data_IF_536675122479
#
_entry.id   IF_536675122479
#
_cell.length_a   1.000
_cell.length_b   1.000
_cell.length_c   1.000
_cell.angle_alpha   90.00
_cell.angle_beta   90.00
_cell.angle_gamma   90.00
#
_symmetry.space_group_name_H-M   'P 1'
#
loop_
_entity.id
_entity.type
_entity.pdbx_description
1 polymer ?
#
# COMPACT_ATOMS: atom_id res chain seq x y z
N UNK A 1 15.09 -8.99 -2.94
CA UNK A 1 13.47 -9.42 -2.51
C UNK A 1 13.55 -10.63 -1.78
N UNK A 2 12.42 -10.73 -0.80
CA UNK A 2 12.12 -12.37 0.05
C UNK A 2 11.52 -13.01 -1.50
N UNK A 3 11.38 -14.46 -1.30
CA UNK A 3 11.19 -15.25 -2.22
C UNK A 3 10.80 -16.16 -1.28
N UNK A 4 10.94 -16.74 -0.22
CA UNK A 4 10.33 -17.90 0.57
C UNK A 4 10.81 -17.84 2.03
N UNK A 5 10.38 -18.15 2.80
CA UNK A 5 10.21 -18.40 4.53
C UNK A 5 9.74 -19.62 4.91
N UNK A 6 10.84 -20.37 5.46
CA UNK A 6 10.78 -21.69 6.09
C UNK A 6 11.45 -21.89 6.77
N UNK A 7 10.09 -22.37 7.99
CA UNK A 7 10.52 -22.32 9.45
C UNK A 7 10.40 -23.50 10.44
N UNK A 8 11.98 -24.13 11.14
CA UNK A 8 11.72 -25.39 11.73
C UNK A 8 11.56 -24.90 13.51
N UNK A 9 12.30 -25.85 13.85
CA UNK A 9 12.01 -25.53 15.66
C UNK A 9 12.91 -24.85 16.15
N UNK A 10 14.05 -24.63 15.47
CA UNK A 10 15.48 -23.37 15.45
C UNK A 10 15.28 -22.09 15.18
N UNK A 11 14.00 -21.73 14.32
CA UNK A 11 13.92 -20.66 13.95
C UNK A 11 13.39 -20.45 12.65
N UNK A 12 13.54 -19.14 11.57
CA UNK A 12 13.30 -19.40 10.54
C UNK A 12 14.35 -18.62 9.28
N UNK A 13 14.24 -19.22 8.61
CA UNK A 13 15.16 -19.45 7.30
C UNK A 13 14.92 -18.67 6.12
N UNK A 14 15.26 -17.12 5.92
CA UNK A 14 15.12 -16.41 4.56
C UNK A 14 15.33 -16.49 3.19
N UNK A 15 15.02 -16.90 2.31
CA UNK A 15 15.75 -17.07 1.17
C UNK A 15 14.94 -15.88 -0.08
N UNK A 16 16.48 -15.18 -0.35
CA UNK A 16 16.21 -13.95 -1.16
C UNK A 16 16.73 -14.47 -2.63
N UNK A 17 15.74 -13.20 -3.74
CA UNK A 17 16.40 -13.46 -5.37
C UNK A 17 17.89 -13.18 -5.35
N UNK A 18 18.30 -11.78 -4.73
CA UNK A 18 19.44 -11.45 -4.71
C UNK A 18 20.83 -11.68 -4.15
N UNK A 19 20.67 -12.60 -2.77
CA UNK A 19 21.53 -12.62 -2.01
C UNK A 19 21.13 -14.19 -1.18
N UNK A 20 22.24 -14.57 -0.77
CA UNK A 20 22.13 -16.01 0.21
C UNK A 20 21.13 -16.16 1.30
N UNK A 21 20.64 -17.23 1.42
CA UNK A 21 19.59 -17.10 2.24
C UNK A 21 19.99 -16.94 3.39
N UNK A 22 19.34 -16.56 4.47
CA UNK A 22 19.82 -16.37 6.30
C UNK A 22 18.62 -16.44 7.42
N UNK A 23 19.78 -17.04 8.32
CA UNK A 23 18.80 -17.42 8.83
C UNK A 23 18.55 -16.12 10.87
N UNK A 24 17.28 -16.75 11.05
CA UNK A 24 16.91 -15.74 11.80
C UNK A 24 16.25 -16.34 13.40
N UNK A 25 16.20 -15.80 14.17
CA UNK A 25 15.37 -16.80 15.42
C UNK A 25 13.85 -16.57 15.20
N UNK A 26 13.69 -15.15 14.84
CA UNK A 26 12.09 -14.97 14.59
C UNK A 26 12.04 -14.37 13.33
N UNK A 27 10.52 -14.19 12.58
CA UNK A 27 10.44 -13.82 11.26
C UNK A 27 8.89 -12.54 11.26
N UNK A 28 8.97 -11.49 11.12
CA UNK A 28 7.89 -10.64 11.26
C UNK A 28 7.31 -10.26 9.63
N UNK A 29 6.53 -10.60 9.31
CA UNK A 29 5.69 -10.77 7.93
C UNK A 29 4.90 -9.62 7.64
N UNK A 30 5.21 -8.66 7.30
CA UNK A 30 4.58 -7.34 7.45
C UNK A 30 4.16 -6.69 5.66
N UNK A 31 3.92 -8.11 4.74
CA UNK A 31 3.47 -8.12 3.47
C UNK A 31 1.91 -7.99 3.90
N UNK A 32 1.52 -8.14 2.67
CA UNK A 32 -0.09 -8.47 2.22
C UNK A 32 -0.57 -10.09 2.88
N UNK A 33 -1.48 -10.54 3.69
CA UNK A 33 -1.70 -11.41 3.70
C UNK A 33 -1.94 -12.63 3.00
N UNK A 34 -2.15 -12.30 1.16
CA UNK A 34 -1.77 -13.34 0.01
C UNK A 34 -0.42 -13.48 -0.11
N UNK A 35 0.22 -12.70 0.14
CA UNK A 35 1.28 -12.72 -0.19
C UNK A 35 2.59 -13.15 1.12
N UNK A 36 2.08 -13.30 2.35
CA UNK A 36 2.55 -13.72 3.18
C UNK A 36 2.26 -15.32 2.87
N UNK A 37 1.34 -15.18 2.56
CA UNK A 37 0.52 -16.93 2.23
C UNK A 37 1.74 -17.96 0.93
N UNK A 38 2.06 -16.98 0.08
CA UNK A 38 2.94 -17.33 -0.73
C UNK A 38 4.39 -17.30 -0.84
N UNK A 39 4.65 -16.80 0.63
CA UNK A 39 6.01 -16.96 1.03
C UNK A 39 6.40 -17.77 1.94
N UNK A 40 5.31 -18.39 2.81
CA UNK A 40 5.14 -19.70 3.89
C UNK A 40 5.45 -20.98 2.94
N UNK A 41 6.30 -21.23 2.90
CA UNK A 41 6.64 -23.04 2.67
C UNK A 41 5.65 -24.14 3.23
N UNK A 42 5.47 -23.80 4.35
CA UNK A 42 4.38 -24.58 4.68
C UNK A 42 3.78 -23.70 6.15
N UNK A 43 2.27 -23.30 5.45
CA UNK A 43 1.75 -22.38 6.41
C UNK A 43 0.61 -23.59 6.82
N UNK A 44 0.49 -23.61 8.37
CA UNK A 44 -0.57 -24.06 8.93
C UNK A 44 -1.86 -24.42 8.33
N UNK A 45 -2.82 -25.08 8.64
CA UNK A 45 -4.54 -25.17 8.21
C UNK A 45 -4.59 -23.59 8.67
N UNK A 46 -4.77 -23.40 10.41
CA UNK A 46 -5.12 -22.07 10.92
C UNK A 46 -4.46 -20.68 10.18
N UNK A 47 -3.35 -20.86 9.68
CA UNK A 47 -2.78 -19.43 8.98
C UNK A 47 -3.23 -19.28 7.68
N UNK A 48 -3.40 -20.65 6.95
CA UNK A 48 -4.07 -20.57 5.60
C UNK A 48 -5.45 -19.80 5.61
N UNK A 49 -6.44 -20.47 6.42
CA UNK A 49 -7.85 -20.57 6.64
C UNK A 49 -7.99 -18.68 7.37
N UNK A 50 -7.10 -18.24 8.40
CA UNK A 50 -7.26 -16.56 8.93
C UNK A 50 -6.85 -15.69 7.91
N UNK A 51 -5.44 -15.94 7.14
CA UNK A 51 -4.85 -15.05 6.29
C UNK A 51 -5.21 -15.13 5.06
N UNK A 52 -6.66 -16.25 4.62
CA UNK A 52 -7.34 -16.21 3.22
C UNK A 52 -8.39 -15.26 3.42
N UNK A 53 -8.86 -15.16 4.53
CA UNK A 53 -10.27 -14.42 4.83
C UNK A 53 -9.88 -12.66 5.03
N UNK A 54 -8.20 -12.05 3.92
CA UNK A 54 -8.25 -10.65 3.55
C UNK A 54 -7.88 -10.66 2.23
N UNK A 55 -8.89 -10.93 1.27
CA UNK A 55 -8.60 -10.72 -0.05
C UNK A 55 -8.40 -9.41 -0.36
N UNK A 56 -7.63 -9.07 -1.56
CA UNK A 56 -7.19 -7.68 -2.21
C UNK A 56 -7.90 -7.65 -3.58
N UNK A 57 -8.26 -6.07 -3.37
CA UNK A 57 -8.65 -5.95 -5.16
C UNK A 57 -7.22 -5.11 -5.62
N UNK A 58 -7.14 -5.13 -6.72
CA UNK A 58 -6.16 -4.43 -7.54
C UNK A 58 -7.03 -3.06 -7.84
N UNK A 59 -6.48 -1.96 -7.79
CA UNK A 59 -7.13 -0.32 -8.43
C UNK A 59 -5.42 0.06 -9.06
N UNK A 60 -6.00 0.59 -9.88
CA UNK A 60 -5.09 1.61 -11.25
C UNK A 60 -5.21 2.61 -11.23
N UNK A 61 -4.35 3.82 -10.24
CA UNK A 61 -4.70 5.18 -10.41
C UNK A 61 -3.49 5.83 -11.46
N UNK A 62 -3.92 7.26 -12.19
CA UNK A 62 -3.27 7.47 -13.18
C UNK A 62 -3.48 9.02 -12.72
N UNK A 63 -1.88 9.44 -12.77
CA UNK A 63 -2.04 11.05 -12.21
C UNK A 63 -1.80 12.02 -13.75
N UNK A 64 -2.56 12.51 -13.43
CA UNK A 64 -2.97 13.28 -15.07
C UNK A 64 -3.01 15.37 -14.86
N UNK A 65 -3.35 15.61 -15.92
CA UNK A 65 -4.04 17.13 -15.83
C UNK A 65 -5.30 17.33 -16.95
N UNK A 66 -5.73 15.82 -17.83
CA UNK A 66 -7.28 15.64 -17.93
C UNK A 66 -7.88 16.24 -17.58
N UNK A 67 -8.79 17.22 -17.89
CA UNK A 67 -10.05 17.72 -17.31
C UNK A 67 -11.21 17.39 -17.95
N UNK A 68 -11.32 16.36 -19.08
CA UNK A 68 -12.33 15.84 -19.11
C UNK A 68 -12.91 14.66 -18.37
N UNK A 69 -11.96 14.44 -17.17
CA UNK A 69 -12.76 13.54 -16.36
C UNK A 69 -13.08 14.61 -15.14
N UNK A 70 -13.25 15.47 -15.37
CA UNK A 70 -14.10 16.42 -14.44
C UNK A 70 -15.12 16.56 -14.45
N UNK A 71 -16.17 16.93 -13.91
CA UNK A 71 -17.11 17.71 -14.06
C UNK A 71 -17.81 18.92 -15.39
N UNK A 72 -18.14 18.64 -16.10
CA UNK A 72 -18.41 19.76 -17.27
C UNK A 72 -18.70 21.16 -16.90
N UNK A 73 -19.76 21.35 -15.85
CA UNK A 73 -20.24 22.35 -14.90
C UNK A 73 -18.76 22.48 -13.49
N UNK A 74 -18.09 23.58 -14.04
CA UNK A 74 -16.84 23.95 -13.10
C UNK A 74 -17.46 23.77 -11.53
N UNK A 75 -18.78 24.89 -11.16
CA UNK A 75 -19.31 24.81 -10.10
C UNK A 75 -19.49 23.66 -9.30
N UNK A 76 -19.26 22.61 -10.05
CA UNK A 76 -19.75 21.34 -9.63
C UNK A 76 -18.16 20.25 -9.01
N UNK A 77 -17.12 20.97 -9.48
CA UNK A 77 -15.79 20.29 -9.09
C UNK A 77 -15.86 20.13 -7.50
N UNK A 78 -15.47 18.70 -7.45
CA UNK A 78 -15.40 18.28 -6.03
C UNK A 78 -13.96 17.77 -5.96
N UNK A 79 -13.61 17.79 -4.89
CA UNK A 79 -12.47 17.01 -3.79
C UNK A 79 -11.91 15.58 -4.93
N UNK A 80 -13.20 14.87 -4.70
CA UNK A 80 -13.38 13.49 -5.30
C UNK A 80 -14.55 13.90 -5.70
N UNK A 81 -14.57 13.64 -7.41
CA UNK A 81 -15.79 13.42 -8.45
C UNK A 81 -15.84 12.18 -8.71
N UNK A 82 -16.87 11.95 -8.60
CA UNK A 82 -17.41 10.31 -8.49
C UNK A 82 -17.80 10.16 -10.03
N UNK A 83 -17.81 9.10 -10.53
CA UNK A 83 -18.14 8.60 -12.13
C UNK A 83 -18.47 7.20 -12.34
N UNK A 84 -20.10 7.04 -12.43
CA UNK A 84 -20.42 5.85 -12.57
C UNK A 84 -20.93 5.70 -14.05
N UNK A 85 -20.54 4.72 -14.98
CA UNK A 85 -21.28 4.60 -16.37
C UNK A 85 -22.42 4.14 -15.83
N UNK A 86 -23.78 3.98 -16.70
CA UNK A 86 -24.98 3.64 -17.04
C UNK A 86 -24.87 2.18 -16.62
N UNK A 87 -24.70 1.74 -17.32
CA UNK A 87 -24.81 0.05 -17.82
C UNK A 87 -23.36 -0.55 -16.87
N UNK A 88 -22.67 -0.08 -15.91
CA UNK A 88 -21.33 -1.21 -15.49
C UNK A 88 -22.03 -0.63 -14.02
N UNK A 89 -21.45 -2.20 -13.61
CA UNK A 89 -21.94 -2.13 -11.48
C UNK A 89 -20.62 -2.23 -10.62
N UNK A 90 -19.58 -2.75 -11.79
CA UNK A 90 -18.73 -3.67 -11.32
C UNK A 90 -17.36 -2.15 -10.50
N UNK A 91 -17.14 -1.54 -11.62
CA UNK A 91 -16.08 -0.56 -11.40
C UNK A 91 -16.74 0.86 -11.11
N UNK A 92 -16.24 1.21 -10.25
CA UNK A 92 -16.27 2.86 -10.17
C UNK A 92 -14.70 3.54 -9.94
N UNK A 93 -15.09 4.69 -10.77
CA UNK A 93 -14.29 5.46 -11.46
C UNK A 93 -14.39 6.80 -10.32
N UNK A 94 -13.33 7.57 -9.87
CA UNK A 94 -13.55 8.83 -8.54
C UNK A 94 -11.86 9.54 -9.25
N UNK A 95 -12.29 10.57 -9.84
CA UNK A 95 -11.20 11.96 -9.98
C UNK A 95 -11.00 12.47 -8.37
N UNK A 96 -9.97 12.52 -8.21
CA UNK A 96 -9.46 13.37 -6.82
C UNK A 96 -9.13 14.72 -7.65
N UNK A 97 -9.02 16.01 -7.94
CA UNK A 97 -8.72 17.26 -7.60
C UNK A 97 -7.75 17.55 -6.71
N UNK A 98 -6.72 17.10 -7.13
CA UNK A 98 -5.69 17.24 -6.16
C UNK A 98 -5.17 18.63 -5.39
N UNK A 99 -5.61 19.94 -6.29
CA UNK A 99 -5.34 21.55 -5.93
C UNK A 99 -5.97 21.67 -5.28
N UNK A 100 -7.28 21.08 -5.08
CA UNK A 100 -8.45 21.29 -4.29
C UNK A 100 -8.22 20.53 -2.72
N UNK A 101 -7.79 19.57 -2.94
CA UNK A 101 -7.92 18.08 -1.91
C UNK A 101 -6.77 18.93 -1.49
N UNK A 102 -5.57 19.28 -1.66
CA UNK A 102 -4.57 19.40 -0.97
C UNK A 102 -3.74 21.26 -0.86
N UNK A 103 -4.89 21.90 -1.37
CA UNK A 103 -4.57 23.64 -1.23
C UNK A 103 -3.69 23.47 -2.23
N UNK A 104 -3.15 23.16 -3.03
CA UNK A 104 -2.07 23.20 -4.63
C UNK A 104 -3.01 24.47 -5.00
N UNK A 105 -1.73 25.71 -5.51
CA UNK A 105 -2.00 26.79 -6.33
C UNK A 105 -1.15 26.45 -7.80
N UNK A 106 -1.80 25.44 -8.47
CA UNK A 106 -1.56 25.40 -9.65
C UNK A 106 -2.24 26.08 -10.96
N UNK A 107 -2.04 26.17 -11.97
CA UNK A 107 -2.58 27.15 -12.96
C UNK A 107 -3.51 25.95 -14.04
N UNK A 108 -3.21 24.72 -14.12
CA UNK A 108 -4.16 23.77 -14.20
C UNK A 108 -4.53 22.95 -12.92
N UNK A 109 -5.54 21.87 -13.82
CA UNK A 109 -5.83 20.57 -12.33
C UNK A 109 -5.20 19.88 -12.86
N UNK A 110 -4.56 19.32 -11.53
CA UNK A 110 -4.02 18.17 -11.39
C UNK A 110 -4.97 17.15 -10.62
N UNK A 111 -5.16 16.09 -11.64
CA UNK A 111 -6.32 15.19 -11.01
C UNK A 111 -5.28 13.48 -11.00
N UNK A 112 -5.80 13.09 -9.72
CA UNK A 112 -5.95 11.62 -9.75
C UNK A 112 -6.92 10.80 -9.72
N UNK A 113 -7.04 9.91 -11.15
CA UNK A 113 -8.02 8.94 -11.26
C UNK A 113 -7.84 7.37 -10.88
N UNK A 114 -8.65 7.10 -9.94
CA UNK A 114 -8.92 5.60 -9.04
C UNK A 114 -9.63 4.70 -10.37
N UNK A 115 -9.16 3.74 -10.92
CA UNK A 115 -9.67 2.91 -11.79
C UNK A 115 -10.18 3.29 -12.75
N UNK A 116 -9.87 4.46 -13.50
CA UNK A 116 -10.74 5.03 -14.82
C UNK A 116 -11.44 4.12 -15.58
N UNK A 117 -12.67 4.64 -15.79
CA UNK A 117 -13.70 4.11 -16.66
C UNK A 117 -13.78 4.92 -17.82
N UNK A 118 -12.86 5.93 -18.25
CA UNK A 118 -13.19 6.50 -19.24
C UNK A 118 -11.52 6.74 -19.89
N UNK A 119 -11.32 6.91 -20.97
CA UNK A 119 -9.83 6.90 -21.74
C UNK A 119 -9.45 8.36 -21.12
N UNK A 120 -8.48 8.65 -20.56
CA UNK A 120 -7.32 9.60 -20.14
C UNK A 120 -6.15 10.08 -21.57
N UNK A 121 -6.35 10.92 -22.27
CA UNK A 121 -5.34 11.83 -23.22
C UNK A 121 -3.83 11.13 -22.85
N UNK A 122 -3.24 10.09 -23.70
CA UNK A 122 -1.90 9.76 -22.97
C UNK A 122 -1.20 11.52 -23.28
N UNK A 123 -1.15 12.39 -23.75
CA UNK A 123 -0.86 14.23 -24.05
C UNK A 123 -0.85 14.29 -22.20
N UNK A 124 -2.13 13.86 -21.71
CA UNK A 124 -1.88 14.53 -20.21
C UNK A 124 -1.69 13.69 -19.24
N UNK A 125 -1.38 12.40 -19.58
CA UNK A 125 -1.14 11.44 -18.13
C UNK A 125 0.41 12.14 -17.69
N UNK A 126 0.73 11.94 -16.66
CA UNK A 126 1.61 12.12 -16.49
C UNK A 126 2.70 11.03 -15.54
N UNK A 127 1.46 9.87 -14.64
CA UNK A 127 2.24 8.73 -14.09
C UNK A 127 0.96 7.91 -14.10
N UNK A 128 1.48 7.00 -13.47
CA UNK A 128 0.50 5.16 -13.14
C UNK A 128 0.93 5.10 -12.08
N UNK A 129 0.13 4.56 -11.39
CA UNK A 129 -0.03 3.42 -10.35
C UNK A 129 -0.70 2.01 -10.06
N UNK A 130 -0.13 0.53 -10.10
CA UNK A 130 -0.88 -0.20 -9.59
C UNK A 130 -0.58 -0.31 -7.85
N UNK A 131 -1.85 -0.55 -7.45
CA UNK A 131 -1.70 -0.70 -5.94
C UNK A 131 -3.21 -2.14 -5.29
N UNK A 132 -2.97 -2.58 -4.49
CA UNK A 132 -4.21 -3.05 -3.94
C UNK A 132 -4.46 -3.16 -2.28
N UNK A 133 -5.81 -3.37 -2.50
CA UNK A 133 -6.76 -2.90 -1.34
C UNK A 133 -7.19 -3.78 -0.52
N UNK A 134 -7.06 -3.97 0.71
CA UNK A 134 -7.98 -5.22 1.39
C UNK A 134 -9.40 -4.70 1.51
N UNK A 135 -10.19 -5.55 1.14
CA UNK A 135 -11.07 -5.81 0.74
C UNK A 135 -11.77 -6.50 2.13
N UNK A 136 -12.54 -5.85 3.19
CA UNK A 136 -12.85 -6.59 4.60
C UNK A 136 -14.63 -6.80 4.30
N UNK A 137 -14.60 -8.08 4.97
CA UNK A 137 -15.80 -8.69 4.67
C UNK A 137 -15.70 -9.27 6.70
N UNK A 138 -17.24 -9.75 6.87
CA UNK A 138 -17.56 -10.61 7.86
C UNK A 138 -16.47 -11.25 8.77
N UNK A 139 -15.82 -12.03 7.51
CA UNK A 139 -14.79 -13.25 7.86
C UNK A 139 -13.68 -12.51 8.26
N UNK A 140 -13.52 -11.69 7.84
CA UNK A 140 -12.29 -10.68 7.82
C UNK A 140 -11.79 -9.90 9.03
N UNK A 141 -13.42 -9.79 9.80
CA UNK A 141 -13.53 -9.09 11.36
C UNK A 141 -13.56 -9.97 11.98
N UNK A 142 -13.68 -10.98 11.96
CA UNK A 142 -13.24 -12.43 12.68
C UNK A 142 -12.31 -13.37 12.63
N UNK A 143 -11.64 -12.75 11.84
CA UNK A 143 -10.15 -13.40 11.86
C UNK A 143 -9.60 -12.61 12.56
N UNK A 144 -9.48 -11.07 12.21
CA UNK A 144 -9.20 -10.23 13.58
C UNK A 144 -8.80 -10.24 14.59
N UNK A 145 -9.96 -11.03 15.20
CA UNK A 145 -10.03 -11.46 16.64
C UNK A 145 -9.13 -12.45 16.86
N UNK A 146 -8.72 -13.30 15.75
CA UNK A 146 -8.14 -14.58 16.11
C UNK A 146 -6.63 -14.59 15.91
N UNK A 147 -5.88 -12.96 15.77
CA UNK A 147 -5.06 -12.90 15.13
C UNK A 147 -3.97 -13.49 16.66
N UNK A 148 -3.76 -13.65 17.62
CA UNK A 148 -3.39 -14.13 18.92
C UNK A 148 -3.14 -15.70 18.18
N UNK A 149 -4.11 -16.14 17.87
CA UNK A 149 -3.88 -17.46 17.74
C UNK A 149 -2.78 -18.16 16.55
N UNK A 150 -2.18 -16.82 15.95
CA UNK A 150 -1.19 -17.47 14.75
C UNK A 150 0.02 -16.51 14.70
N UNK A 151 0.04 -15.70 15.47
CA UNK A 151 1.17 -14.39 15.72
C UNK A 151 1.72 -14.85 16.71
N UNK A 152 3.20 -15.08 16.46
CA UNK A 152 4.08 -16.19 17.76
C UNK A 152 4.07 -17.36 17.70
N UNK A 153 3.53 -18.47 17.43
CA UNK A 153 3.54 -19.75 17.04
C UNK A 153 5.17 -20.14 15.68
N UNK A 154 5.25 -20.90 15.60
CA UNK A 154 6.40 -21.39 15.09
C UNK A 154 7.13 -19.69 14.67
N UNK A 155 7.76 -19.06 15.65
CA UNK A 155 8.70 -18.09 15.77
C UNK A 155 8.36 -17.25 14.44
N UNK A 156 6.92 -16.99 14.04
CA UNK A 156 6.49 -16.15 12.64
C UNK A 156 5.27 -15.24 13.37
N UNK A 157 5.49 -13.80 13.00
CA UNK A 157 4.98 -12.91 13.44
C UNK A 157 3.91 -12.03 11.93
N UNK A 158 2.53 -11.39 12.11
CA UNK A 158 2.28 -11.03 11.22
C UNK A 158 1.49 -9.56 12.09
N UNK A 159 1.77 -8.75 10.84
CA UNK A 159 1.32 -7.59 10.52
C UNK A 159 1.12 -6.83 9.59
N UNK A 160 0.15 -5.85 10.04
CA UNK A 160 0.09 -4.89 8.32
C UNK A 160 -1.46 -4.40 8.90
N UNK A 161 -1.75 -3.56 7.91
CA UNK A 161 -3.18 -2.98 8.26
C UNK A 161 -4.77 -3.56 8.07
N UNK A 162 -4.68 -4.53 7.46
CA UNK A 162 -5.48 -5.64 7.15
C UNK A 162 -5.74 -6.61 8.37
N UNK A 163 -5.09 -5.79 9.73
CA UNK A 163 -5.35 -6.68 10.92
C UNK A 163 -6.50 -5.43 11.61
N UNK A 164 -6.93 -4.67 11.18
CA UNK A 164 -7.84 -3.15 11.57
C UNK A 164 -8.30 -2.90 10.32
N UNK A 165 -8.64 -1.76 9.64
CA UNK A 165 -9.54 -1.10 8.78
C UNK A 165 -8.87 -0.49 7.68
N UNK A 166 -7.45 -1.01 7.78
CA UNK A 166 -6.61 -0.98 6.27
C UNK A 166 -6.30 0.52 6.22
N UNK A 167 -6.16 1.34 7.00
CA UNK A 167 -5.62 2.62 6.97
C UNK A 167 -4.47 2.13 7.77
N UNK A 168 -3.47 3.42 7.49
CA UNK A 168 -1.93 3.28 7.97
C UNK A 168 -1.85 3.57 9.83
N UNK A 169 -2.54 3.44 10.19
CA UNK A 169 -3.09 3.44 11.64
C UNK A 169 -2.78 1.92 12.09
N UNK A 170 -4.00 1.15 11.43
CA UNK A 170 -3.78 0.18 11.19
C UNK A 170 -2.43 -0.78 11.24
N UNK A 171 -2.05 -0.30 10.33
CA UNK A 171 -0.52 -0.80 10.02
C UNK A 171 0.31 -0.80 11.34
N UNK A 172 0.23 0.78 11.58
CA UNK A 172 1.35 0.57 12.71
C UNK A 172 0.95 0.10 13.91
N UNK A 173 -0.15 0.13 14.35
CA UNK A 173 -0.91 -0.56 15.89
C UNK A 173 -0.24 -2.10 15.74
N UNK A 174 -0.27 -2.58 14.16
CA UNK A 174 -0.57 -4.14 14.01
C UNK A 174 1.04 -4.58 14.48
N UNK A 175 2.36 -3.33 13.91
CA UNK A 175 3.51 -3.95 14.15
C UNK A 175 3.77 -3.57 15.77
N UNK A 176 3.27 -2.10 16.00
CA UNK A 176 3.62 -2.38 18.10
C UNK A 176 2.72 -3.74 18.38
N UNK A 177 1.23 -4.28 18.22
CA UNK A 177 0.97 -5.19 18.68
C UNK A 177 2.33 -6.33 18.44
N UNK A 178 3.20 -6.70 17.65
CA UNK A 178 4.21 -7.51 17.34
C UNK A 178 5.48 -6.91 18.47
N UNK A 179 5.62 -5.97 18.04
CA UNK A 179 6.73 -5.57 19.18
C UNK A 179 6.96 -5.91 20.16
N UNK A 180 5.22 -5.69 20.99
CA UNK A 180 4.74 -6.07 22.80
C UNK A 180 4.79 -7.49 22.58
N UNK A 181 4.61 -8.24 21.77
CA UNK A 181 4.43 -9.44 21.59
C UNK A 181 6.24 -10.60 21.81
N UNK A 182 7.29 -9.57 20.96
CA UNK A 182 8.56 -9.62 21.38
C UNK A 182 9.08 -9.36 22.44
N UNK A 183 8.10 -8.49 23.19
CA UNK A 183 8.55 -7.79 24.88
C UNK A 183 9.54 -6.53 24.23
N UNK A 184 9.11 -6.22 23.40
CA UNK A 184 9.47 -4.51 22.89
C UNK A 184 8.26 -3.53 23.21
N UNK A 185 8.17 -2.54 24.13
CA UNK A 185 7.92 -1.57 24.69
C UNK A 185 7.74 -0.25 23.94
N UNK A 186 6.90 0.24 23.56
CA UNK A 186 7.05 1.86 22.88
C UNK A 186 7.45 2.60 23.86
N UNK A 187 7.28 3.01 24.98
CA UNK A 187 7.37 3.43 26.36
C UNK A 187 8.88 3.63 26.56
N UNK A 188 9.69 2.36 26.09
CA UNK A 188 10.90 1.74 25.99
C UNK A 188 11.94 2.08 25.50
N UNK A 189 11.53 2.14 24.37
CA UNK A 189 11.81 3.15 22.78
C UNK A 189 12.28 4.27 22.48
N UNK A 190 11.30 5.27 23.36
CA UNK A 190 10.62 6.85 23.21
C UNK A 190 11.54 6.78 24.38
N UNK A 191 12.41 6.04 25.51
CA UNK A 191 13.02 6.42 26.80
C UNK A 191 11.93 6.93 27.79
N UNK A 192 10.68 6.69 27.43
CA UNK A 192 9.84 7.00 29.04
C UNK A 192 9.55 6.04 29.58
N UNK A 193 10.07 4.99 29.44
CA UNK A 193 9.73 3.77 30.41
C UNK A 193 11.21 4.20 31.26
N UNK A 194 11.79 4.27 32.62
CA UNK A 194 12.61 3.33 33.09
C UNK A 194 13.13 2.07 33.52
N UNK A 195 12.40 0.99 33.19
CA UNK A 195 12.29 -0.41 33.48
C UNK A 195 12.25 -1.00 32.33
N UNK A 196 13.16 -1.91 32.55
CA UNK A 196 13.34 -2.80 31.24
C UNK A 196 14.57 -2.60 30.69
N UNK A 197 15.72 -3.82 30.97
CA UNK A 197 16.61 -3.75 30.63
C UNK A 197 16.44 -5.07 28.94
N UNK A 198 15.72 -4.20 27.93
CA UNK A 198 15.47 -4.88 26.96
C UNK A 198 17.06 -5.23 26.67
N UNK A 199 17.40 -6.43 26.13
CA UNK A 199 18.54 -7.10 25.77
C UNK A 199 18.32 -7.35 24.09
N UNK A 200 18.74 -6.19 23.36
CA UNK A 200 18.65 -6.39 21.93
C UNK A 200 19.22 -7.27 20.80
N UNK A 201 20.30 -7.83 21.88
CA UNK A 201 21.11 -9.12 21.03
C UNK A 201 21.01 -10.25 21.59
N UNK A 202 19.43 -10.85 22.13
CA UNK A 202 19.07 -12.21 22.83
C UNK A 202 18.39 -12.68 21.43
N UNK A 203 17.55 -11.65 20.84
CA UNK A 203 16.79 -12.11 19.52
C UNK A 203 17.29 -11.55 18.15
N UNK A 204 16.92 -11.94 16.92
CA UNK A 204 17.51 -11.68 15.54
C UNK A 204 15.97 -11.61 14.98
N UNK A 205 15.27 -10.81 15.11
CA UNK A 205 13.95 -10.36 14.30
C UNK A 205 14.43 -10.22 12.45
N UNK A 206 13.56 -10.67 12.05
CA UNK A 206 13.79 -9.66 10.45
C UNK A 206 11.99 -9.46 10.10
N UNK A 207 12.12 -8.36 9.74
CA UNK A 207 10.77 -8.06 9.03
C UNK A 207 10.81 -7.86 7.15
N UNK A 208 9.82 -8.87 7.41
CA UNK A 208 9.58 -8.64 5.44
C UNK A 208 8.74 -7.80 5.22
N UNK A 209 9.39 -6.64 4.54
CA UNK A 209 8.11 -5.43 4.20
C UNK A 209 7.92 -6.11 2.76
N UNK A 210 6.91 -5.69 2.23
CA UNK A 210 6.30 -5.23 0.62
C UNK A 210 7.10 -4.76 -0.21
N UNK A 211 7.22 -4.98 -0.96
CA UNK A 211 8.26 -3.93 -2.42
C UNK A 211 7.48 -3.14 -2.82
N UNK A 212 8.15 -2.03 -3.00
CA UNK A 212 6.93 -0.58 -3.39
C UNK A 212 7.47 -0.69 -4.99
N UNK A 213 6.44 -0.68 -5.73
CA UNK A 213 5.94 -0.85 -7.08
C UNK A 213 6.77 0.38 -7.94
N UNK A 214 7.44 -0.60 -8.95
CA UNK A 214 8.29 0.08 -10.04
C UNK A 214 7.33 1.49 -10.16
N UNK A 215 7.84 3.24 -10.09
CA UNK A 215 7.31 3.58 -11.01
C UNK A 215 7.50 3.54 -12.70
N UNK A 216 6.31 3.34 -13.41
CA UNK A 216 6.65 3.26 -14.61
C UNK A 216 6.07 4.98 -15.20
N UNK A 217 7.72 5.48 -15.66
CA UNK A 217 7.74 7.08 -16.08
C UNK A 217 7.23 6.82 -17.57
N UNK A 218 6.02 7.19 -17.98
CA UNK A 218 5.80 7.33 -19.27
C UNK A 218 7.00 8.50 -19.64
N UNK A 219 7.62 8.09 -20.61
CA UNK A 219 8.80 9.20 -21.41
C UNK A 219 7.97 10.18 -22.10
N UNK A 220 8.01 11.65 -21.80
CA UNK A 220 7.52 12.62 -22.12
C UNK A 220 8.10 12.68 -23.98
N UNK A 221 7.09 12.47 -25.04
CA UNK A 221 7.31 13.12 -26.16
C UNK A 221 8.23 14.32 -26.55
N UNK A 222 8.96 14.16 -26.79
CA UNK A 222 9.88 15.55 -27.27
C UNK A 222 8.63 16.37 -27.76
N UNK A 223 8.43 17.54 -27.30
CA UNK A 223 7.53 18.31 -28.26
C UNK A 223 8.47 19.10 -28.86
N UNK A 224 8.46 19.23 -30.52
CA UNK A 224 9.12 19.74 -31.67
C UNK A 224 9.16 21.25 -31.05
N UNK A 225 10.31 22.22 -30.85
CA UNK A 225 10.45 23.03 -30.83
C UNK A 225 10.06 24.41 -31.86
N UNK A 226 9.41 23.99 -32.73
CA UNK A 226 8.75 24.50 -33.80
C UNK A 226 7.45 25.12 -33.67
N UNK A 227 6.87 25.77 -33.58
CA UNK A 227 5.53 27.27 -33.43
C UNK A 227 5.12 27.60 -32.59
N UNK A 228 5.58 28.51 -32.26
CA UNK A 228 5.85 29.38 -31.11
C UNK A 228 6.50 30.63 -31.78
N UNK A 229 5.37 31.69 -32.34
CA UNK A 229 4.98 32.84 -33.36
C UNK A 229 5.36 33.89 -32.12
N UNK A 230 6.07 35.08 -31.96
CA UNK A 230 5.79 35.85 -30.63
C UNK A 230 4.71 36.64 -31.63
N UNK A 231 3.52 36.58 -30.77
CA UNK A 231 2.43 38.40 -30.87
C UNK A 231 3.12 39.24 -30.22
N UNK A 232 3.06 40.06 -30.75
CA UNK A 232 3.94 42.02 -30.24
C UNK A 232 2.73 42.44 -29.20
N UNK A 233 3.67 42.64 -28.00
CA UNK A 233 2.79 43.76 -27.21
C UNK A 233 2.32 45.19 -28.25
N UNK A 234 1.39 45.56 -28.07
CA UNK A 234 1.18 46.65 -28.37
C UNK A 234 0.19 47.05 -27.41
N UNK A 235 0.99 49.06 -26.58
CA UNK A 235 0.31 49.63 -25.44
C UNK A 235 -0.76 50.10 -26.51
N UNK A 236 -2.08 50.08 -25.63
CA UNK A 236 -3.02 51.22 -24.95
C UNK A 236 -4.21 50.38 -24.02
#
# INVERSE_FOLDING_TARGET
RVRQVNRDQQGVTLSFDDRPAQRFDHVVLATHADRTLQLLQSPTPLEQHLLACFPYQENHAVLHTDRSLLPRRRAAWASWNYHRPAESTDNVSVTYDLNRLQGLNLPGPLCLTLNPTQSIDPAHQIMDFDFAHPVFSLQSVVAQRRWAEISGPKQTHFCGAYWGYGFHEDGANSGIAVARALGIDVETVLGRSSDIAIDPRRHKPVVVHPHAPALQRTRPRSVSSSSILPAQLKER
#
